data_IF_547545210393
#
_entry.id   IF_547545210393
#
_cell.length_a   1.000
_cell.length_b   1.000
_cell.length_c   1.000
_cell.angle_alpha   90.00
_cell.angle_beta   90.00
_cell.angle_gamma   90.00
#
_symmetry.space_group_name_H-M   'P 1'
#
loop_
_entity.id
_entity.type
_entity.pdbx_description
1 polymer ?
#
# COMPACT_ATOMS: atom_id res chain seq x y z
N UNK A 1 24.16 12.17 -4.18
CA UNK A 1 22.77 12.20 -4.35
C UNK A 1 22.00 10.96 -3.40
N UNK A 2 20.88 11.38 -3.51
CA UNK A 2 19.29 11.17 -2.77
C UNK A 2 18.15 11.42 -3.84
N UNK A 3 17.04 10.90 -3.63
CA UNK A 3 16.19 10.84 -4.19
C UNK A 3 14.85 11.04 -2.64
N UNK A 4 14.16 12.38 -2.34
CA UNK A 4 13.21 12.50 -0.92
C UNK A 4 11.74 12.75 -2.24
N UNK A 5 11.21 12.23 -2.14
CA UNK A 5 9.72 13.05 -2.20
C UNK A 5 9.04 13.18 -3.70
N UNK A 6 10.31 12.57 -4.78
CA UNK A 6 10.32 12.54 -6.24
C UNK A 6 11.00 13.70 -6.70
N UNK A 7 11.89 14.19 -5.73
CA UNK A 7 13.34 15.41 -5.94
C UNK A 7 14.34 14.66 -6.21
N UNK A 8 15.28 14.48 -7.18
CA UNK A 8 16.52 13.68 -7.10
C UNK A 8 17.46 15.35 -6.78
N UNK A 9 18.07 14.80 -5.88
CA UNK A 9 18.98 15.66 -5.49
C UNK A 9 20.08 15.75 -5.79
N UNK A 10 21.02 16.46 -6.23
CA UNK A 10 22.50 16.16 -6.91
C UNK A 10 23.61 17.20 -6.03
N UNK A 11 23.90 16.59 -5.31
CA UNK A 11 24.92 17.40 -4.58
C UNK A 11 26.27 16.71 -4.53
N UNK A 12 27.39 18.05 -3.94
CA UNK A 12 28.66 17.42 -3.92
C UNK A 12 29.73 17.80 -3.42
N UNK A 13 30.73 18.19 -2.90
CA UNK A 13 31.96 18.95 -2.63
C UNK A 13 33.07 18.11 -3.54
N UNK A 14 34.23 18.86 -4.32
CA UNK A 14 35.10 18.83 -5.47
C UNK A 14 35.98 20.02 -4.82
N UNK A 15 37.21 19.99 -5.59
CA UNK A 15 38.41 20.49 -5.82
C UNK A 15 38.41 21.16 -7.36
N UNK A 16 37.79 20.70 -8.13
CA UNK A 16 37.39 21.23 -9.94
C UNK A 16 37.70 22.84 -9.22
N UNK A 17 37.98 23.43 -10.63
CA UNK A 17 37.99 24.93 -10.27
C UNK A 17 36.64 25.16 -10.27
N UNK A 18 36.64 26.53 -9.94
CA UNK A 18 35.04 27.30 -10.63
C UNK A 18 35.00 27.87 -11.84
N UNK A 19 33.58 27.08 -12.32
CA UNK A 19 33.37 27.50 -13.65
C UNK A 19 33.67 25.98 -14.17
N UNK A 20 33.90 24.62 -13.71
CA UNK A 20 33.82 23.51 -14.37
C UNK A 20 32.68 22.80 -13.98
N UNK A 21 32.22 22.44 -14.82
CA UNK A 21 30.67 21.51 -15.31
C UNK A 21 30.60 20.07 -15.23
N UNK A 22 29.76 19.88 -14.15
CA UNK A 22 29.32 18.21 -14.04
C UNK A 22 28.28 18.24 -14.95
N UNK A 23 28.13 16.81 -15.24
CA UNK A 23 27.23 16.37 -16.31
C UNK A 23 26.28 15.87 -15.50
N UNK A 24 25.09 15.65 -15.68
CA UNK A 24 24.17 14.20 -15.70
C UNK A 24 23.14 13.98 -16.09
N UNK A 25 22.80 12.61 -16.17
CA UNK A 25 21.60 12.05 -16.85
C UNK A 25 20.50 11.29 -16.40
N UNK A 26 19.21 11.33 -15.77
CA UNK A 26 18.44 10.50 -15.29
C UNK A 26 17.57 9.44 -16.74
N UNK A 27 17.18 8.39 -16.56
CA UNK A 27 16.75 7.77 -17.62
C UNK A 27 15.83 6.87 -17.00
N UNK A 28 14.69 6.67 -17.44
CA UNK A 28 13.13 5.55 -17.05
C UNK A 28 13.88 4.49 -17.74
N UNK A 29 13.95 3.16 -17.47
CA UNK A 29 14.62 2.41 -17.95
C UNK A 29 13.62 1.49 -18.44
N UNK A 30 12.37 1.56 -18.40
CA UNK A 30 11.02 1.38 -19.25
C UNK A 30 10.45 2.02 -19.92
N UNK A 31 10.85 3.31 -20.09
CA UNK A 31 10.45 4.28 -20.66
C UNK A 31 11.53 5.11 -21.22
N UNK A 32 12.14 5.28 -22.80
CA UNK A 32 13.05 5.46 -22.93
C UNK A 32 12.86 7.34 -23.76
N UNK A 33 11.79 7.31 -23.31
CA UNK A 33 11.59 8.88 -23.90
C UNK A 33 11.33 9.69 -22.41
N UNK A 34 11.23 8.88 -20.90
CA UNK A 34 11.81 9.73 -20.14
C UNK A 34 13.23 10.30 -19.62
N UNK A 35 13.40 11.30 -19.83
CA UNK A 35 14.76 11.27 -19.66
C UNK A 35 15.31 12.77 -19.63
N UNK A 36 16.16 13.13 -18.43
CA UNK A 36 16.55 14.76 -18.10
C UNK A 36 18.10 14.36 -18.00
N UNK A 37 18.79 16.04 -18.73
CA UNK A 37 20.21 15.98 -17.99
C UNK A 37 20.38 17.04 -18.15
N UNK A 38 21.82 17.58 -17.26
CA UNK A 38 21.85 18.88 -17.52
C UNK A 38 23.59 19.03 -17.08
N UNK A 39 24.13 20.09 -16.88
CA UNK A 39 25.26 20.94 -16.11
C UNK A 39 25.28 21.50 -15.33
N UNK A 40 25.81 21.06 -14.32
CA UNK A 40 25.87 22.24 -13.01
C UNK A 40 27.63 22.78 -13.09
N UNK A 41 27.28 23.93 -12.75
CA UNK A 41 28.77 24.90 -12.46
C UNK A 41 29.34 24.50 -11.37
N UNK A 42 30.52 23.92 -10.79
CA UNK A 42 30.87 24.03 -9.58
C UNK A 42 31.50 25.23 -9.19
N UNK A 43 30.82 26.12 -8.21
CA UNK A 43 31.01 27.24 -7.06
C UNK A 43 31.62 26.82 -5.71
N UNK A 44 32.65 27.17 -5.34
CA UNK A 44 33.45 27.31 -3.90
C UNK A 44 33.56 26.11 -4.05
N UNK A 45 34.09 24.76 -4.83
CA UNK A 45 34.11 23.87 -4.60
C UNK A 45 33.10 23.01 -4.10
N UNK A 46 32.22 23.25 -4.55
CA UNK A 46 30.79 22.49 -4.21
C UNK A 46 29.79 22.49 -5.77
N UNK A 47 28.64 21.46 -5.91
CA UNK A 47 27.96 21.47 -6.71
C UNK A 47 26.46 21.39 -6.37
N UNK A 48 25.45 22.03 -6.81
CA UNK A 48 24.32 21.65 -6.08
C UNK A 48 22.96 21.20 -7.76
N UNK A 49 22.14 20.61 -7.69
CA UNK A 49 21.06 20.48 -8.19
C UNK A 49 20.02 19.82 -8.42
N UNK A 50 18.55 19.50 -8.26
CA UNK A 50 17.69 19.30 -8.23
C UNK A 50 16.77 19.13 -9.33
N UNK A 51 16.25 17.88 -9.35
CA UNK A 51 15.25 17.27 -10.47
C UNK A 51 13.69 16.65 -9.91
N UNK A 52 12.69 17.80 -10.18
CA UNK A 52 11.38 17.39 -10.00
C UNK A 52 11.20 15.88 -11.09
N UNK A 53 10.97 14.78 -10.35
CA UNK A 53 10.45 13.42 -11.19
C UNK A 53 9.13 12.75 -11.02
N UNK A 54 8.50 13.76 -10.21
CA UNK A 54 7.33 13.59 -9.96
C UNK A 54 5.91 13.26 -11.67
N UNK A 55 6.75 14.14 -12.36
CA UNK A 55 5.83 13.37 -13.89
C UNK A 55 6.19 12.23 -14.54
N UNK A 56 7.60 11.68 -14.02
CA UNK A 56 8.37 10.47 -14.35
C UNK A 56 7.11 9.24 -14.22
N UNK A 57 6.43 8.13 -14.86
CA UNK A 57 5.77 6.90 -15.13
C UNK A 57 6.57 6.00 -13.71
N UNK A 58 5.94 5.22 -13.32
CA UNK A 58 6.62 4.27 -11.57
C UNK A 58 7.26 3.08 -12.81
N UNK A 59 7.82 2.69 -11.68
CA UNK A 59 9.20 1.76 -12.67
C UNK A 59 10.19 2.50 -11.81
N UNK A 60 11.44 2.13 -12.41
CA UNK A 60 12.89 1.90 -12.39
C UNK A 60 13.34 3.42 -12.76
N UNK A 61 13.97 4.16 -12.35
CA UNK A 61 14.19 5.33 -12.86
C UNK A 61 15.78 5.08 -12.26
N UNK A 62 16.68 5.40 -13.48
CA UNK A 62 18.76 5.29 -13.44
C UNK A 62 18.56 6.63 -13.48
N UNK A 63 20.04 6.87 -12.34
CA UNK A 63 20.45 8.04 -12.60
C UNK A 63 21.68 8.11 -12.52
N UNK A 64 22.47 8.66 -13.57
CA UNK A 64 23.71 8.37 -13.66
C UNK A 64 24.36 10.33 -13.41
N UNK A 65 25.43 10.16 -13.05
CA UNK A 65 26.18 11.50 -13.05
C UNK A 65 27.85 11.30 -13.32
N UNK A 66 27.93 12.15 -14.83
CA UNK A 66 29.20 11.84 -15.29
C UNK A 66 30.25 13.39 -15.17
N UNK A 67 31.51 13.48 -14.96
CA UNK A 67 32.18 14.60 -14.74
C UNK A 67 32.84 14.42 -16.45
N UNK A 68 32.32 15.26 -17.29
CA UNK A 68 33.14 15.12 -18.86
C UNK A 68 34.19 16.50 -18.74
N UNK A 69 35.81 16.20 -18.32
CA UNK A 69 36.96 16.96 -18.12
C UNK A 69 37.34 17.66 -19.51
N UNK A 70 36.50 17.74 -20.68
CA UNK A 70 36.83 18.36 -21.90
C UNK A 70 36.76 19.59 -21.77
N UNK A 71 36.59 20.55 -21.28
CA UNK A 71 36.47 22.08 -20.70
C UNK A 71 37.62 22.75 -19.78
N UNK A 72 38.24 21.96 -19.11
CA UNK A 72 39.71 21.90 -18.24
C UNK A 72 40.70 22.63 -18.97
N UNK A 73 41.25 23.33 -18.77
CA UNK A 73 42.59 23.78 -19.42
C UNK A 73 43.68 22.45 -19.24
N UNK A 74 44.73 21.85 -20.18
CA UNK A 74 45.53 21.56 -20.04
C UNK A 74 46.37 21.92 -18.82
N UNK A 75 45.87 21.48 -17.61
CA UNK A 75 47.09 21.19 -16.41
C UNK A 75 47.15 19.61 -15.83
N UNK A 76 48.23 19.58 -15.90
CA UNK A 76 49.02 18.35 -15.24
C UNK A 76 48.07 17.56 -14.15
N UNK A 77 48.10 18.62 -12.78
CA UNK A 77 47.96 19.09 -11.71
C UNK A 77 46.43 18.63 -11.63
N UNK A 78 45.54 18.71 -11.93
CA UNK A 78 43.92 18.16 -12.07
C UNK A 78 43.99 16.46 -12.33
N UNK A 79 44.82 15.77 -13.00
CA UNK A 79 44.34 14.65 -13.59
C UNK A 79 44.73 13.65 -12.15
N UNK A 80 45.19 13.77 -11.54
CA UNK A 80 45.63 12.90 -10.38
C UNK A 80 45.41 12.33 -9.29
N UNK A 81 43.79 12.20 -9.07
CA UNK A 81 43.26 11.91 -7.84
C UNK A 81 41.72 12.16 -7.97
N UNK A 82 41.25 11.69 -8.21
CA UNK A 82 39.37 10.91 -8.55
C UNK A 82 39.01 9.52 -8.46
N UNK A 83 38.90 9.17 -7.18
CA UNK A 83 38.08 7.54 -6.72
C UNK A 83 37.28 8.10 -5.75
N UNK A 84 35.97 7.37 -6.31
CA UNK A 84 35.07 7.41 -4.81
C UNK A 84 34.77 6.45 -4.21
N UNK A 85 35.50 6.56 -2.66
CA UNK A 85 34.90 5.73 -1.77
C UNK A 85 33.97 6.73 -0.67
N UNK A 86 33.37 6.41 -0.22
CA UNK A 86 32.74 7.42 0.71
C UNK A 86 32.24 8.99 0.37
N UNK A 87 31.95 9.50 -0.91
CA UNK A 87 31.53 10.73 -1.30
C UNK A 87 32.17 11.78 -0.75
N UNK A 88 33.87 11.54 -0.67
CA UNK A 88 34.43 12.50 -0.84
C UNK A 88 35.67 12.75 -1.65
N UNK A 89 35.88 13.68 -1.93
CA UNK A 89 37.15 13.45 -3.26
C UNK A 89 38.47 13.37 -2.40
N UNK A 90 38.98 12.92 -2.23
CA UNK A 90 40.46 13.13 -1.42
C UNK A 90 41.50 12.55 -2.20
N UNK A 91 42.85 13.22 -2.25
CA UNK A 91 43.53 12.33 -2.80
C UNK A 91 45.26 12.66 -1.98
N UNK A 92 46.56 11.97 -2.15
CA UNK A 92 47.70 11.95 -1.65
C UNK A 92 47.85 10.46 -1.77
N UNK A 93 47.92 9.70 -3.01
CA UNK A 93 48.47 8.43 -3.30
C UNK A 93 47.77 7.38 -4.01
N UNK A 94 48.54 7.58 -5.57
CA UNK A 94 48.25 6.47 -6.38
C UNK A 94 49.09 6.34 -7.45
N UNK A 95 49.96 5.06 -8.10
CA UNK A 95 51.07 4.88 -8.52
C UNK A 95 50.58 4.68 -9.92
N UNK A 96 50.85 4.71 -11.29
CA UNK A 96 51.12 4.59 -12.50
C UNK A 96 50.58 3.65 -13.11
N UNK A 97 49.69 3.32 -13.99
CA UNK A 97 50.24 2.57 -15.38
C UNK A 97 48.34 2.86 -15.45
N UNK A 98 48.06 3.55 -16.50
CA UNK A 98 46.78 4.13 -17.90
C UNK A 98 48.00 4.42 -18.73
N UNK A 99 48.37 3.76 -19.60
CA UNK A 99 49.23 4.19 -21.07
C UNK A 99 47.57 4.14 -22.01
N UNK A 100 46.84 5.13 -22.73
CA UNK A 100 46.91 5.29 -23.83
C UNK A 100 45.34 5.19 -24.10
N UNK A 101 44.87 6.37 -24.16
CA UNK A 101 43.62 6.71 -25.57
C UNK A 101 41.92 6.42 -24.26
N UNK A 102 41.12 7.31 -23.12
CA UNK A 102 40.19 8.10 -23.51
C UNK A 102 40.14 8.89 -22.37
N UNK A 103 38.92 9.93 -22.57
CA UNK A 103 38.46 10.96 -21.96
C UNK A 103 38.01 10.06 -20.85
N UNK A 104 38.79 10.68 -19.48
CA UNK A 104 38.38 10.09 -18.47
C UNK A 104 36.55 10.54 -17.91
N UNK A 105 35.89 9.16 -17.88
CA UNK A 105 34.74 9.60 -17.57
C UNK A 105 34.10 8.70 -16.14
N UNK A 106 34.17 9.80 -15.46
CA UNK A 106 33.62 9.29 -14.13
C UNK A 106 32.35 9.31 -14.14
N UNK A 107 31.81 7.71 -13.60
CA UNK A 107 30.15 7.57 -13.44
C UNK A 107 30.01 7.44 -12.00
N UNK A 108 28.58 7.59 -11.49
CA UNK A 108 28.45 6.98 -10.12
C UNK A 108 26.65 6.97 -10.93
N UNK A 109 26.20 5.70 -10.56
CA UNK A 109 24.86 5.17 -10.84
C UNK A 109 23.95 5.00 -9.54
N UNK A 110 22.89 5.61 -9.39
CA UNK A 110 21.96 5.47 -8.43
C UNK A 110 20.60 4.92 -9.23
N UNK A 111 20.38 3.57 -8.80
CA UNK A 111 18.92 3.28 -9.19
C UNK A 111 17.66 3.48 -8.16
N UNK A 112 16.26 4.72 -8.63
CA UNK A 112 14.88 4.77 -7.71
C UNK A 112 14.07 4.07 -8.34
N UNK A 113 13.35 3.04 -7.49
CA UNK A 113 12.14 2.19 -7.77
C UNK A 113 11.53 3.45 -7.62
N UNK A 114 10.42 4.04 -8.85
CA UNK A 114 9.45 5.36 -8.39
C UNK A 114 8.05 4.01 -8.11
N UNK A 115 7.65 3.95 -7.03
CA UNK A 115 6.02 3.58 -6.79
C UNK A 115 5.12 3.92 -7.67
N UNK A 116 3.83 2.94 -8.21
CA UNK A 116 2.67 3.76 -8.73
C UNK A 116 2.25 4.06 -7.19
N UNK A 117 1.52 5.47 -7.87
CA UNK A 117 0.83 6.13 -6.97
C UNK A 117 -0.86 5.78 -7.36
N UNK A 118 -1.28 4.58 -7.01
CA UNK A 118 -2.84 4.25 -7.05
C UNK A 118 -3.66 5.03 -6.04
N UNK A 119 -4.72 6.14 -6.81
CA UNK A 119 -5.15 7.18 -5.82
C UNK A 119 -6.59 5.72 -5.34
N UNK A 120 -6.35 6.23 -3.92
CA UNK A 120 -7.61 5.59 -2.88
C UNK A 120 -9.17 5.34 -3.49
N UNK A 121 -8.91 4.17 -3.18
CA UNK A 121 -10.48 3.71 -3.91
C UNK A 121 -11.36 4.86 -3.23
N UNK A 122 -12.17 4.91 -3.72
CA UNK A 122 -13.66 6.32 -3.51
C UNK A 122 -14.88 5.22 -3.26
N UNK A 123 -15.21 5.01 -1.71
CA UNK A 123 -16.40 4.53 -1.75
C UNK A 123 -17.47 4.35 -2.30
N UNK A 124 -18.36 3.35 -3.15
CA UNK A 124 -19.38 3.28 -4.07
C UNK A 124 -20.59 2.72 -3.09
N UNK A 125 -21.99 3.61 -3.31
CA UNK A 125 -22.87 3.38 -2.70
C UNK A 125 -24.11 3.15 -3.22
N UNK A 126 -24.54 2.27 -2.95
CA UNK A 126 -26.01 1.50 -3.77
C UNK A 126 -27.05 1.02 -3.09
N UNK A 127 -28.28 2.28 -2.98
CA UNK A 127 -29.37 2.07 -2.63
C UNK A 127 -30.53 1.46 -3.41
N UNK A 128 -31.48 0.84 -2.79
CA UNK A 128 -32.50 0.41 -3.77
C UNK A 128 -33.76 -0.49 -2.70
N UNK A 129 -35.06 -0.95 -3.26
CA UNK A 129 -36.42 -1.04 -2.53
C UNK A 129 -36.45 -2.80 -2.94
N UNK A 130 -36.88 -3.78 -2.14
CA UNK A 130 -37.00 -4.99 -2.88
C UNK A 130 -36.03 -5.66 -3.74
N UNK A 131 -36.19 -7.04 -4.43
CA UNK A 131 -35.51 -7.62 -5.09
C UNK A 131 -34.74 -6.75 -6.13
N UNK A 132 -33.36 -6.99 -6.22
CA UNK A 132 -32.62 -6.31 -7.32
C UNK A 132 -31.36 -7.04 -7.92
N UNK A 133 -30.92 -7.07 -8.70
CA UNK A 133 -29.52 -7.52 -9.26
C UNK A 133 -28.26 -6.52 -10.35
N UNK A 134 -27.43 -6.10 -9.73
CA UNK A 134 -26.45 -4.90 -10.40
C UNK A 134 -25.22 -5.47 -10.34
N UNK A 135 -24.48 -4.74 -11.24
CA UNK A 135 -23.14 -4.99 -11.21
C UNK A 135 -22.30 -3.94 -9.99
N UNK A 136 -21.43 -4.40 -9.07
CA UNK A 136 -20.87 -3.17 -8.46
C UNK A 136 -19.14 -3.25 -8.84
N UNK A 137 -18.98 -1.77 -8.26
CA UNK A 137 -17.67 -1.33 -8.93
C UNK A 137 -16.83 -1.52 -7.31
N UNK A 138 -15.82 -1.78 -7.31
CA UNK A 138 -15.17 -2.56 -6.30
C UNK A 138 -12.94 -2.19 -6.45
N UNK A 139 -12.54 -2.22 -5.02
CA UNK A 139 -11.17 -2.02 -5.46
C UNK A 139 -10.50 -3.36 -5.93
N UNK A 140 -8.82 -2.97 -5.92
CA UNK A 140 -8.50 -4.36 -6.92
C UNK A 140 -8.30 -5.47 -5.72
N UNK A 141 -8.24 -5.14 -4.64
CA UNK A 141 -7.82 -5.68 -2.97
C UNK A 141 -9.43 -6.55 -2.78
N UNK A 142 -8.96 -6.69 -1.35
CA UNK A 142 -9.94 -7.34 -0.12
C UNK A 142 -10.75 -6.36 -0.19
N UNK A 143 -12.08 -6.27 -0.07
CA UNK A 143 -12.72 -5.25 0.38
C UNK A 143 -14.20 -5.79 1.15
N UNK A 144 -15.25 -4.57 1.66
CA UNK A 144 -15.64 -4.50 2.38
C UNK A 144 -17.08 -3.76 2.22
N UNK A 145 -18.32 -4.22 2.35
CA UNK A 145 -19.52 -4.60 2.83
C UNK A 145 -20.45 -3.34 3.39
N UNK A 146 -20.52 -2.18 3.77
CA UNK A 146 -21.50 -2.10 4.78
C UNK A 146 -23.14 -2.23 4.55
N UNK A 147 -23.44 -2.94 5.47
CA UNK A 147 -24.91 -3.11 4.53
C UNK A 147 -26.21 -2.64 5.46
N UNK A 148 -26.99 -1.63 4.97
CA UNK A 148 -28.20 -1.38 6.16
C UNK A 148 -29.54 -2.10 5.38
N UNK A 149 -30.05 -2.77 6.07
CA UNK A 149 -31.77 -3.29 5.34
C UNK A 149 -32.57 -4.06 6.39
N UNK A 150 -33.79 -4.06 5.62
CA UNK A 150 -34.74 -5.52 6.09
C UNK A 150 -35.19 -4.27 7.32
N UNK A 151 -35.57 -3.32 7.30
CA UNK A 151 -36.04 -2.51 8.73
C UNK A 151 -37.39 -3.03 8.76
N UNK A 152 -38.62 -3.93 7.97
CA UNK A 152 -39.73 -4.79 7.74
C UNK A 152 -39.54 -6.03 8.51
N UNK A 153 -38.42 -6.44 8.92
CA UNK A 153 -37.76 -8.05 9.16
C UNK A 153 -39.03 -8.94 8.31
N UNK A 154 -38.22 -9.22 7.61
CA UNK A 154 -38.69 -10.46 6.54
C UNK A 154 -37.56 -10.44 6.38
N UNK A 155 -37.62 -11.56 5.41
CA UNK A 155 -36.43 -12.23 4.60
C UNK A 155 -35.88 -11.04 3.65
N UNK A 156 -34.06 -11.36 4.29
CA UNK A 156 -33.59 -10.37 3.48
C UNK A 156 -32.30 -10.80 3.38
N UNK A 157 -31.46 -10.80 1.71
CA UNK A 157 -30.40 -11.75 1.57
C UNK A 157 -29.63 -11.04 0.70
N UNK A 158 -28.26 -10.58 0.97
CA UNK A 158 -27.27 -10.23 0.32
C UNK A 158 -26.17 -11.42 -0.89
N UNK A 159 -26.36 -11.76 -1.72
CA UNK A 159 -25.54 -12.86 -2.31
C UNK A 159 -24.44 -12.05 -3.37
N UNK A 160 -23.14 -12.46 -3.29
CA UNK A 160 -22.52 -12.18 -4.47
C UNK A 160 -22.14 -12.99 -5.55
N UNK A 161 -22.08 -12.78 -6.67
CA UNK A 161 -21.50 -13.59 -8.00
C UNK A 161 -20.75 -13.38 -8.56
N UNK A 162 -19.85 -13.82 -9.70
CA UNK A 162 -18.80 -13.79 -10.67
C UNK A 162 -19.51 -13.36 -11.40
N UNK A 163 -18.18 -12.62 -12.69
CA UNK A 163 -18.68 -12.06 -13.96
C UNK A 163 -19.01 -13.88 -14.99
N UNK A 164 -18.81 -14.94 -14.79
CA UNK A 164 -19.56 -16.00 -15.43
C UNK A 164 -21.12 -16.55 -14.60
N UNK A 165 -21.04 -15.61 -13.73
CA UNK A 165 -22.74 -15.70 -13.03
C UNK A 165 -22.15 -16.65 -11.93
N UNK A 166 -21.30 -17.66 -11.46
CA UNK A 166 -21.06 -18.06 -10.76
C UNK A 166 -21.31 -17.36 -8.86
N UNK A 167 -22.08 -18.24 -7.77
CA UNK A 167 -22.13 -17.37 -6.64
C UNK A 167 -20.91 -17.57 -6.30
N UNK A 168 -20.96 -16.75 -5.28
CA UNK A 168 -19.53 -16.49 -4.85
C UNK A 168 -19.45 -16.67 -3.32
N UNK A 169 -20.14 -15.61 -2.26
CA UNK A 169 -20.40 -15.19 -0.80
C UNK A 169 -21.67 -15.28 -0.72
N UNK A 170 -22.54 -15.68 0.18
CA UNK A 170 -23.86 -15.36 0.81
C UNK A 170 -23.47 -14.54 2.02
N UNK A 171 -23.71 -13.07 1.74
CA UNK A 171 -22.99 -12.61 2.79
C UNK A 171 -24.08 -11.68 3.52
N UNK A 172 -25.10 -11.34 3.60
CA UNK A 172 -26.52 -11.64 4.39
C UNK A 172 -27.21 -12.30 4.24
N UNK A 173 -27.94 -13.10 5.28
CA UNK A 173 -29.32 -14.29 5.27
C UNK A 173 -30.16 -13.96 6.32
N UNK A 174 -30.92 -13.06 6.59
CA UNK A 174 -31.59 -12.66 8.03
C UNK A 174 -33.08 -12.74 7.84
N UNK A 175 -34.10 -12.93 8.81
CA UNK A 175 -35.01 -12.37 8.64
C UNK A 175 -35.46 -10.95 9.72
N UNK A 176 -34.35 -10.35 10.41
CA UNK A 176 -34.22 -9.62 11.46
C UNK A 176 -33.88 -8.13 10.46
N UNK A 177 -33.77 -6.84 11.26
CA UNK A 177 -33.46 -5.73 10.83
C UNK A 177 -31.58 -5.97 10.57
N UNK A 178 -31.40 -5.95 9.69
CA UNK A 178 -29.51 -6.23 9.10
C UNK A 178 -28.66 -4.27 9.14
N UNK A 179 -28.04 -4.18 10.04
CA UNK A 179 -26.92 -3.28 9.96
C UNK A 179 -25.85 -4.13 10.26
N UNK A 180 -24.34 -4.07 9.50
CA UNK A 180 -23.44 -4.73 9.47
C UNK A 180 -22.46 -4.34 8.37
N UNK A 181 -20.99 -4.98 8.78
CA UNK A 181 -20.02 -4.67 8.23
C UNK A 181 -19.72 -6.36 7.63
N UNK A 182 -19.29 -6.73 6.14
CA UNK A 182 -19.06 -8.26 5.92
C UNK A 182 -18.09 -8.01 4.84
N UNK A 183 -17.06 -9.20 5.09
CA UNK A 183 -15.83 -9.20 4.21
C UNK A 183 -16.09 -9.89 2.80
N UNK A 184 -15.49 -9.18 1.61
CA UNK A 184 -14.93 -10.40 0.82
C UNK A 184 -13.18 -10.22 0.68
N UNK A 185 -13.29 -11.47 1.11
CA UNK A 185 -11.60 -11.78 0.92
C UNK A 185 -10.92 -12.42 -0.15
N UNK A 186 -12.07 -12.84 -1.39
CA UNK A 186 -11.61 -13.93 -2.33
C UNK A 186 -12.01 -13.02 -3.24
N UNK A 187 -12.01 -11.32 -3.64
CA UNK A 187 -12.29 -10.25 -4.41
C UNK A 187 -13.08 -10.73 -5.55
N UNK A 188 -13.70 -12.18 -5.56
CA UNK A 188 -14.18 -13.01 -6.68
C UNK A 188 -15.38 -11.88 -7.23
N UNK A 189 -16.25 -11.24 -6.15
CA UNK A 189 -17.58 -10.53 -6.34
C UNK A 189 -17.75 -9.59 -7.25
N UNK A 190 -18.21 -10.00 -8.52
CA UNK A 190 -18.94 -8.63 -9.50
C UNK A 190 -20.00 -8.27 -9.80
N UNK A 191 -20.99 -9.01 -8.83
CA UNK A 191 -22.51 -8.78 -9.17
C UNK A 191 -23.18 -9.42 -7.50
N UNK A 192 -23.86 -8.20 -7.38
CA UNK A 192 -25.08 -8.73 -6.03
C UNK A 192 -26.56 -9.00 -6.73
N UNK A 193 -26.83 -9.69 -5.79
CA UNK A 193 -28.30 -9.93 -5.76
C UNK A 193 -28.77 -9.88 -4.13
N UNK A 194 -29.75 -8.30 -4.46
CA UNK A 194 -30.43 -8.37 -3.30
C UNK A 194 -31.67 -9.34 -3.11
N UNK A 195 -32.25 -10.01 -2.21
CA UNK A 195 -33.72 -10.38 -2.26
C UNK A 195 -34.13 -9.50 -0.89
N UNK A 196 -35.28 -8.52 -0.93
CA UNK A 196 -35.73 -7.72 0.36
C UNK A 196 -37.25 -7.23 -0.44
N UNK A 197 -37.97 -6.92 1.25
CA UNK A 197 -39.31 -6.63 0.67
C UNK A 197 -39.35 -4.90 0.92
N UNK A 198 -38.45 -4.38 1.05
CA UNK A 198 -37.76 -2.40 1.66
C UNK A 198 -36.95 -2.24 1.31
N UNK A 199 -36.88 -1.23 1.52
CA UNK A 199 -35.14 -0.33 1.12
C UNK A 199 -33.74 -0.71 1.95
N UNK A 200 -33.07 -0.56 1.48
CA UNK A 200 -31.90 -1.06 1.56
C UNK A 200 -30.46 -0.15 0.46
N UNK A 201 -29.25 -0.06 1.68
CA UNK A 201 -28.36 0.77 1.51
C UNK A 201 -26.77 -0.23 1.47
N UNK A 202 -26.45 -0.71 0.90
CA UNK A 202 -25.29 -1.51 0.29
C UNK A 202 -23.70 -0.33 -0.06
N UNK A 203 -22.84 0.18 0.64
CA UNK A 203 -21.64 0.88 0.72
C UNK A 203 -20.85 -0.19 0.29
N UNK A 204 -19.68 0.13 -0.54
CA UNK A 204 -18.48 -1.17 -0.80
C UNK A 204 -17.34 0.06 -0.56
N UNK A 205 -16.33 -0.55 0.04
CA UNK A 205 -15.24 0.31 0.46
C UNK A 205 -14.13 -0.75 0.45
N UNK A 206 -12.90 -0.08 0.33
CA UNK A 206 -11.38 -0.52 0.92
C UNK A 206 -11.37 -1.51 2.34
N UNK A 207 -10.58 -2.49 2.48
CA UNK A 207 -10.55 -3.13 3.75
C UNK A 207 -9.63 -1.93 4.48
N UNK A 208 -8.90 -1.04 3.98
CA UNK A 208 -8.38 -0.19 4.74
C UNK A 208 -9.52 1.01 5.39
N UNK A 209 -10.55 1.08 5.12
CA UNK A 209 -11.22 1.64 5.76
C UNK A 209 -12.31 1.27 6.59
N UNK A 210 -12.01 -0.49 7.02
CA UNK A 210 -12.51 -1.18 8.01
C UNK A 210 -11.77 -0.43 9.71
N UNK A 211 -12.65 -1.02 10.56
CA UNK A 211 -12.47 0.17 11.81
C UNK A 211 -11.36 -0.41 12.41
N UNK A 212 -10.17 0.08 13.59
CA UNK A 212 -9.04 0.10 13.75
C UNK A 212 -9.77 -0.62 14.90
N UNK A 213 -9.41 -1.83 15.68
CA UNK A 213 -9.27 -2.51 17.07
C UNK A 213 -7.71 -2.18 17.18
N UNK A 214 -7.71 -1.25 18.78
CA UNK A 214 -6.51 -1.02 19.56
C UNK A 214 -6.26 -2.66 20.72
N UNK A 215 -6.39 -2.19 21.66
CA UNK A 215 -6.66 -2.72 22.97
C UNK A 215 -7.91 -3.99 23.36
N UNK A 216 -9.02 -2.76 22.58
CA UNK A 216 -10.44 -3.59 22.61
C UNK A 216 -11.18 -2.91 21.82
N UNK A 217 -12.49 -3.43 21.26
CA UNK A 217 -13.29 -3.35 20.58
C UNK A 217 -14.94 -3.78 21.03
N UNK A 218 -15.73 -2.48 21.33
CA UNK A 218 -17.06 -3.11 21.49
C UNK A 218 -17.99 -3.16 20.18
N UNK A 219 -18.67 -4.04 19.70
CA UNK A 219 -19.28 -3.96 18.12
C UNK A 219 -20.70 -4.42 18.15
N UNK A 220 -21.83 -4.78 17.39
CA UNK A 220 -23.12 -5.12 16.91
C UNK A 220 -22.89 -5.59 15.83
N UNK A 221 -24.11 -7.18 16.00
CA UNK A 221 -24.30 -7.82 14.91
C UNK A 221 -22.70 -8.31 14.11
N UNK A 222 -22.73 -8.45 12.58
CA UNK A 222 -21.64 -8.97 11.64
C UNK A 222 -20.74 -7.55 11.74
N UNK A 223 -19.59 -7.40 11.32
CA UNK A 223 -18.41 -6.51 11.59
C UNK A 223 -16.89 -7.35 11.00
N UNK A 224 -16.51 -5.96 10.29
CA UNK A 224 -14.40 -6.26 9.80
C UNK A 224 -13.95 -5.23 10.80
N UNK A 225 -12.78 -6.29 11.72
CA UNK A 225 -11.74 -5.00 12.16
C UNK A 225 -10.55 -4.92 11.80
N UNK A 226 -9.74 -4.31 11.86
CA UNK A 226 -8.11 -3.97 11.78
C UNK A 226 -7.58 -4.05 12.93
N UNK A 227 -6.72 -5.27 13.14
CA UNK A 227 -5.73 -5.16 14.25
C UNK A 227 -4.28 -5.31 14.04
N UNK A 228 -3.88 -3.92 14.42
CA UNK A 228 -1.93 -3.69 14.12
C UNK A 228 -1.45 -3.96 15.07
N UNK A 229 -1.55 -4.80 16.08
CA UNK A 229 -0.78 -5.32 17.53
C UNK A 229 -0.33 -6.13 17.09
N UNK A 230 0.26 -6.81 18.23
CA UNK A 230 0.88 -8.22 18.06
C UNK A 230 0.76 -8.99 19.33
N UNK A 231 -0.29 -8.93 20.09
CA UNK A 231 -1.00 -10.09 20.98
C UNK A 231 -0.96 -11.02 20.61
N UNK A 232 -0.58 -11.85 21.17
CA UNK A 232 -1.47 -14.11 21.04
C UNK A 232 -2.22 -14.46 21.98
N UNK A 233 -2.86 -13.38 22.74
CA UNK A 233 -4.48 -13.33 23.61
C UNK A 233 -5.54 -12.55 23.02
N UNK A 234 -6.79 -12.79 23.00
CA UNK A 234 -7.79 -12.09 22.74
C UNK A 234 -9.21 -12.43 24.29
N UNK A 235 -9.44 -12.17 24.96
CA UNK A 235 -10.68 -12.25 25.64
C UNK A 235 -11.80 -11.64 25.34
N UNK A 236 -12.72 -12.45 24.76
CA UNK A 236 -13.96 -11.66 23.41
C UNK A 236 -15.19 -12.36 24.46
N UNK A 237 -16.31 -11.84 24.33
CA UNK A 237 -17.36 -11.57 25.09
C UNK A 237 -18.38 -11.69 23.81
N UNK A 238 -19.80 -12.42 24.14
CA UNK A 238 -20.75 -11.72 22.97
C UNK A 238 -21.74 -12.97 23.07
N UNK A 239 -22.84 -12.77 22.47
CA UNK A 239 -23.91 -13.60 22.06
C UNK A 239 -24.91 -14.04 23.14
N UNK A 240 -25.05 -12.84 23.47
CA UNK A 240 -26.38 -12.77 24.78
C UNK A 240 -27.63 -13.44 23.75
N UNK A 241 -28.05 -13.29 22.92
CA UNK A 241 -29.24 -13.87 22.13
C UNK A 241 -29.14 -15.55 21.79
N UNK A 242 -27.87 -15.75 22.57
CA UNK A 242 -27.74 -17.53 21.62
C UNK A 242 -28.13 -18.07 20.95
N UNK A 243 -27.56 -17.40 19.44
CA UNK A 243 -27.55 -17.57 18.16
C UNK A 243 -26.30 -17.96 17.44
N UNK A 244 -26.29 -18.12 16.19
CA UNK A 244 -25.01 -18.42 15.27
C UNK A 244 -24.08 -16.52 16.25
N UNK A 245 -23.10 -17.58 16.62
CA UNK A 245 -21.66 -16.34 16.64
C UNK A 245 -20.39 -16.88 16.70
N UNK A 246 -19.63 -16.26 15.69
CA UNK A 246 -18.18 -16.95 15.58
C UNK A 246 -17.20 -15.48 14.82
N UNK A 247 -16.11 -16.19 15.70
CA UNK A 247 -14.92 -14.64 14.97
C UNK A 247 -13.79 -15.91 14.63
N UNK A 248 -13.76 -15.03 13.12
CA UNK A 248 -12.35 -15.60 12.80
C UNK A 248 -11.18 -14.15 12.52
N UNK A 249 -10.04 -15.11 12.85
CA UNK A 249 -8.85 -14.28 12.70
C UNK A 249 -8.12 -14.63 11.43
N UNK A 250 -7.51 -13.70 10.39
CA UNK A 250 -6.79 -13.90 9.38
C UNK A 250 -5.51 -13.35 9.67
N UNK A 251 -4.61 -14.21 9.01
CA UNK A 251 -3.00 -13.58 9.04
C UNK A 251 -2.62 -14.49 7.29
N UNK A 252 -1.30 -13.89 7.18
CA UNK A 252 -0.89 -14.62 6.00
C UNK A 252 -0.29 -15.30 5.45
N UNK A 253 -0.72 -16.79 6.72
CA UNK A 253 -0.46 -18.22 6.49
C UNK A 253 -2.10 -18.43 6.60
N UNK A 254 -3.03 -18.09 6.98
CA UNK A 254 -4.25 -18.53 6.83
C UNK A 254 -5.35 -17.96 7.81
N UNK A 255 -6.51 -18.79 8.50
CA UNK A 255 -7.06 -18.32 9.42
C UNK A 255 -7.76 -19.28 10.72
N UNK A 256 -7.29 -18.62 11.87
CA UNK A 256 -7.73 -19.30 12.73
C UNK A 256 -9.52 -18.93 13.20
N UNK A 257 -10.35 -20.36 14.08
CA UNK A 257 -11.50 -20.20 14.17
C UNK A 257 -11.66 -20.07 15.41
N UNK A 258 -11.31 -18.39 16.08
CA UNK A 258 -11.30 -18.01 17.66
C UNK A 258 -12.78 -18.67 18.22
N UNK A 259 -13.63 -18.04 17.66
CA UNK A 259 -15.30 -18.44 18.35
C UNK A 259 -15.93 -19.35 17.69
N UNK A 260 -16.95 -19.96 17.77
CA UNK A 260 -17.83 -20.83 16.77
C UNK A 260 -18.63 -21.67 17.84
N UNK A 261 -19.84 -20.61 18.17
CA UNK A 261 -21.33 -21.30 19.20
C UNK A 261 -22.27 -20.79 18.70
N UNK A 262 -23.54 -21.00 19.68
CA UNK A 262 -24.91 -20.87 19.57
C UNK A 262 -25.13 -20.33 20.72
N UNK A 263 -24.03 -20.98 21.88
CA UNK A 263 -24.38 -20.44 22.92
C UNK A 263 -23.96 -18.87 23.22
N UNK A 264 -24.05 -18.34 24.64
CA UNK A 264 -23.33 -17.33 25.17
C UNK A 264 -22.30 -17.32 25.16
N UNK A 265 -20.79 -16.52 25.09
CA UNK A 265 -19.93 -16.74 24.75
C UNK A 265 -19.19 -15.98 25.89
N UNK A 266 -18.01 -16.46 26.71
CA UNK A 266 -17.20 -15.06 27.30
C UNK A 266 -15.90 -16.24 27.71
N UNK A 267 -14.73 -16.09 27.15
CA UNK A 267 -13.75 -16.97 26.90
C UNK A 267 -12.49 -16.44 26.15
N UNK A 268 -10.87 -16.62 26.90
CA UNK A 268 -9.99 -16.05 26.17
C UNK A 268 -9.59 -17.18 25.23
N UNK A 269 -9.14 -16.65 24.34
CA UNK A 269 -8.44 -17.76 22.87
C UNK A 269 -7.39 -17.23 22.75
N UNK A 270 -5.94 -18.14 22.18
CA UNK A 270 -5.02 -17.52 21.42
C UNK A 270 -5.36 -17.20 20.38
N UNK A 271 -4.36 -16.07 19.60
CA UNK A 271 -4.79 -14.96 18.61
C UNK A 271 -3.06 -15.80 17.80
N UNK A 272 -3.10 -16.01 17.13
CA UNK A 272 -1.44 -15.99 15.83
C UNK A 272 -1.28 -14.41 16.21
N UNK A 273 -0.07 -14.11 16.15
CA UNK A 273 0.69 -12.55 16.22
C UNK A 273 0.78 -12.38 15.34
N UNK A 274 0.81 -12.81 14.19
CA UNK A 274 0.44 -12.25 13.02
C UNK A 274 -0.73 -12.41 12.17
N UNK A 275 -2.09 -11.94 13.09
CA UNK A 275 -3.32 -12.25 12.81
C UNK A 275 -4.00 -10.20 12.28
N UNK A 276 -4.23 -9.85 11.85
CA UNK A 276 -4.15 -8.78 11.49
C UNK A 276 -6.01 -8.53 10.99
N UNK A 277 -6.55 -9.23 10.33
CA UNK A 277 -8.37 -9.35 10.10
C UNK A 277 -9.18 -10.02 11.21
N UNK A 278 -10.32 -9.35 11.63
CA UNK A 278 -10.81 -10.04 12.30
C UNK A 278 -12.11 -10.29 11.74
N UNK A 279 -13.00 -11.05 11.56
CA UNK A 279 -14.07 -11.22 10.84
C UNK A 279 -15.34 -11.71 12.31
N UNK A 280 -16.09 -10.44 12.41
CA UNK A 280 -17.27 -11.60 13.29
C UNK A 280 -18.37 -11.66 12.62
N UNK A 281 -19.18 -12.41 13.14
CA UNK A 281 -20.76 -12.88 12.73
C UNK A 281 -21.30 -13.23 13.49
N UNK A 282 -22.48 -12.55 14.44
CA UNK A 282 -23.34 -12.08 15.36
C UNK A 282 -24.65 -11.62 15.18
N UNK A 283 -25.39 -11.05 15.59
CA UNK A 283 -27.00 -10.77 16.04
C UNK A 283 -27.23 -9.62 17.26
N UNK A 284 -25.83 -9.51 18.45
CA UNK A 284 -26.09 -8.78 19.44
C UNK A 284 -24.29 -8.25 19.42
N UNK A 285 -24.11 -7.73 20.79
CA UNK A 285 -23.84 -7.01 20.94
C UNK A 285 -22.42 -7.53 21.33
N UNK A 286 -21.28 -7.54 21.23
CA UNK A 286 -19.90 -8.46 21.35
C UNK A 286 -18.97 -7.54 21.81
N UNK A 287 -17.62 -7.33 22.66
CA UNK A 287 -16.86 -7.54 22.73
C UNK A 287 -15.42 -8.11 22.98
N UNK A 288 -14.09 -7.81 22.06
CA UNK A 288 -12.70 -8.02 21.81
C UNK A 288 -11.96 -7.37 22.90
N UNK A 289 -11.24 -8.05 23.59
CA UNK A 289 -9.89 -6.99 24.68
C UNK A 289 -8.73 -8.00 23.98
N UNK A 290 -7.46 -7.34 22.99
CA UNK A 290 -6.32 -7.98 23.20
C UNK A 290 -5.19 -7.85 24.60
N UNK A 291 -4.78 -8.63 24.82
CA UNK A 291 -3.64 -8.99 26.27
C UNK A 291 -2.49 -8.87 26.19
#
# INVERSE_FOLDING_TARGET
MSVEQDMVMLEGTTNLPDGSLVSFELDHEEDLNVFDNAKIEVEDGSFYHEVDISGYPAGQVLIQSFILLNDLPEDDALYDGIFMKDYVFVGEDVSEDLEHDRKTLYYDLVTYEKEEVIPPFEAVTYAGSGDDFFPIEKPDGIFILRIDGNSASRHFAVRGFDDAGNATKLFVNTTDSYSGTVLDLEVHTSYLEVSAAGDWEIVIDDLAAASIMDESYQGHGDDVLLYLGSSGVASITGNSAERHFAVKAYHSGGRDLLVNTTDNYAGTVRVDSSSFIFEITGTGDWEIVME
#
